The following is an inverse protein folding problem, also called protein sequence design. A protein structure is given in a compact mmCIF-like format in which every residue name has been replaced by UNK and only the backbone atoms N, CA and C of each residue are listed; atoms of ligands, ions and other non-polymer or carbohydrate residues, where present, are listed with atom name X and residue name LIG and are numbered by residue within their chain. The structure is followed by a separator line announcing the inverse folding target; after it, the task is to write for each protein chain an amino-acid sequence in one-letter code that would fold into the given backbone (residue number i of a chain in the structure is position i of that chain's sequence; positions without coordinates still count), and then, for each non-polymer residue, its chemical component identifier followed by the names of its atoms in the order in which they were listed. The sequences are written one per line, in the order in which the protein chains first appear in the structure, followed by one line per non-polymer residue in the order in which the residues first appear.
data_IF_673341571190
#
_entry.id   IF_673341571190
#
_cell.length_a   1.000
_cell.length_b   1.000
_cell.length_c   1.000
_cell.angle_alpha   90.00
_cell.angle_beta   90.00
_cell.angle_gamma   90.00
#
_symmetry.space_group_name_H-M   'P 1'
#
loop_
_entity.id
_entity.type
_entity.pdbx_description
1 polymer ?
#
# COMPACT_ATOMS: atom_id res chain seq x y z
N UNK A 1 -48.53 32.58 40.71
CA UNK A 1 -49.01 31.53 40.43
C UNK A 1 -49.89 31.45 38.76
N UNK A 2 -48.97 30.47 38.45
CA UNK A 2 -49.91 30.24 36.73
C UNK A 2 -49.14 30.14 36.12
N UNK A 3 -48.16 29.01 35.17
CA UNK A 3 -47.53 28.59 34.25
C UNK A 3 -48.74 29.52 32.65
N UNK A 4 -48.07 29.58 31.81
CA UNK A 4 -48.51 29.79 30.02
C UNK A 4 -47.63 28.55 29.48
N UNK A 5 -47.62 27.63 28.85
CA UNK A 5 -47.29 26.71 28.40
C UNK A 5 -47.10 27.20 26.71
N UNK A 6 -45.74 26.89 26.27
CA UNK A 6 -45.11 27.12 25.11
C UNK A 6 -45.40 26.40 24.13
N UNK A 7 -46.33 26.40 23.35
CA UNK A 7 -46.74 25.67 22.48
C UNK A 7 -45.94 26.00 21.06
N UNK A 8 -45.24 25.10 20.34
CA UNK A 8 -44.24 25.33 19.34
C UNK A 8 -45.46 24.86 17.85
N UNK A 9 -46.11 25.19 17.18
CA UNK A 9 -46.67 24.69 15.79
C UNK A 9 -45.28 24.95 14.88
N UNK A 10 -45.03 24.01 14.15
CA UNK A 10 -44.00 24.52 13.04
C UNK A 10 -44.92 24.14 11.58
N UNK A 11 -45.26 25.12 11.38
CA UNK A 11 -46.23 25.35 10.09
C UNK A 11 -44.84 25.45 8.76
N UNK A 12 -44.78 24.46 8.27
CA UNK A 12 -44.51 24.35 6.90
C UNK A 12 -45.41 24.71 5.46
N UNK A 13 -45.29 25.69 4.63
CA UNK A 13 -45.55 26.68 3.77
C UNK A 13 -45.37 25.70 2.46
N UNK A 14 -45.76 24.65 1.65
CA UNK A 14 -45.80 24.73 0.90
C UNK A 14 -46.35 26.13 -0.36
N UNK A 15 -45.83 26.30 -1.20
CA UNK A 15 -46.02 26.79 -1.85
C UNK A 15 -46.33 26.20 -3.78
N UNK A 16 -47.22 25.72 -3.72
CA UNK A 16 -47.71 24.80 -5.55
C UNK A 16 -48.10 26.55 -6.33
N UNK A 17 -47.13 27.06 -7.63
CA UNK A 17 -47.62 27.35 -8.46
C UNK A 17 -47.52 26.24 -9.40
N UNK A 18 -49.31 26.24 -10.06
CA UNK A 18 -48.88 25.81 -11.48
C UNK A 18 -49.32 26.74 -12.77
N UNK A 19 -48.75 26.77 -13.60
CA UNK A 19 -49.30 27.01 -15.13
C UNK A 19 -48.42 27.58 -16.19
N UNK A 20 -48.26 27.53 -17.12
CA UNK A 20 -48.85 26.67 -18.41
C UNK A 20 -47.91 25.58 -19.53
N UNK A 21 -48.62 25.07 -20.20
CA UNK A 21 -48.35 24.15 -21.17
C UNK A 21 -48.23 25.24 -22.63
N UNK A 22 -46.96 24.53 -23.38
CA UNK A 22 -46.58 24.79 -24.35
C UNK A 22 -45.57 23.94 -25.12
N UNK A 23 -45.61 23.01 -25.76
CA UNK A 23 -45.08 22.30 -26.12
C UNK A 23 -44.15 22.83 -27.94
N UNK A 24 -42.71 22.27 -27.67
CA UNK A 24 -41.97 22.18 -29.02
C UNK A 24 -40.65 21.42 -28.49
N UNK A 25 -41.25 19.72 -29.74
CA UNK A 25 -40.20 19.48 -30.14
C UNK A 25 -39.52 20.37 -31.05
N UNK A 26 -38.16 19.40 -31.80
CA UNK A 26 -37.08 19.78 -32.03
C UNK A 26 -37.16 20.15 -33.94
N UNK A 27 -36.60 20.97 -34.53
CA UNK A 27 -36.66 20.92 -36.19
C UNK A 27 -35.55 20.03 -36.33
N UNK A 28 -36.41 18.92 -37.20
CA UNK A 28 -35.06 18.02 -38.41
C UNK A 28 -34.48 18.94 -39.14
N UNK A 29 -33.82 18.52 -39.29
CA UNK A 29 -32.52 18.96 -40.62
C UNK A 29 -33.29 18.81 -42.28
N UNK A 30 -33.51 19.96 -42.83
CA UNK A 30 -33.87 19.90 -44.36
C UNK A 30 -33.05 19.42 -45.51
N UNK A 31 -33.40 18.46 -46.27
CA UNK A 31 -32.14 17.96 -47.72
C UNK A 31 -33.71 18.23 -48.72
N UNK A 32 -32.93 19.66 -49.28
CA UNK A 32 -34.28 19.30 -51.01
C UNK A 32 -34.16 18.47 -51.87
N UNK A 33 -34.69 18.94 -52.88
CA UNK A 33 -35.45 17.12 -53.66
C UNK A 33 -34.75 17.11 -55.19
N UNK A 34 -34.67 15.80 -55.66
CA UNK A 34 -35.47 15.57 -57.49
C UNK A 34 -34.59 15.53 -58.24
N UNK A 35 -33.41 14.89 -58.97
CA UNK A 35 -35.21 14.11 -60.38
C UNK A 35 -34.17 12.83 -60.70
N UNK A 36 -35.41 12.58 -61.40
CA UNK A 36 -35.57 10.97 -62.10
C UNK A 36 -34.47 10.09 -62.70
N UNK A 37 -34.43 9.17 -62.98
CA UNK A 37 -35.04 7.69 -64.02
C UNK A 37 -34.96 6.44 -64.06
N UNK A 38 -35.95 5.62 -64.44
CA UNK A 38 -36.53 4.58 -64.70
C UNK A 38 -36.26 3.45 -64.99
N UNK A 39 -36.34 2.31 -64.33
CA UNK A 39 -36.93 0.95 -65.08
C UNK A 39 -35.56 -0.02 -65.95
N UNK A 40 -35.24 -1.08 -65.56
CA UNK A 40 -36.38 -2.61 -65.73
C UNK A 40 -35.21 -3.48 -65.26
N UNK A 41 -35.03 -4.62 -64.34
CA UNK A 41 -36.14 -5.85 -64.52
C UNK A 41 -34.82 -6.70 -64.86
N UNK A 42 -34.98 -8.13 -64.29
CA UNK A 42 -34.77 -9.26 -64.51
C UNK A 42 -33.66 -10.53 -63.57
N UNK A 43 -34.57 -11.35 -62.89
CA UNK A 43 -34.33 -12.68 -62.89
C UNK A 43 -32.83 -13.24 -62.44
N UNK A 44 -33.14 -13.90 -61.17
CA UNK A 44 -32.88 -15.48 -61.10
C UNK A 44 -32.51 -16.57 -61.48
N UNK A 45 -31.48 -17.41 -61.02
CA UNK A 45 -31.16 -18.85 -60.70
C UNK A 45 -29.85 -19.39 -60.48
N UNK A 46 -30.14 -19.79 -59.30
CA UNK A 46 -29.92 -21.37 -59.01
C UNK A 46 -28.94 -22.23 -59.89
N UNK A 47 -28.06 -22.71 -59.72
CA UNK A 47 -28.04 -24.22 -58.57
C UNK A 47 -26.69 -24.64 -59.03
N UNK A 48 -26.39 -25.70 -57.46
CA UNK A 48 -25.94 -26.37 -57.03
C UNK A 48 -24.64 -27.34 -58.09
N UNK A 49 -23.33 -27.63 -57.24
CA UNK A 49 -22.36 -29.24 -57.20
C UNK A 49 -21.64 -29.26 -58.27
N UNK A 50 -19.90 -29.05 -57.63
CA UNK A 50 -19.62 -30.77 -57.63
C UNK A 50 -18.47 -30.50 -57.49
N UNK A 51 -17.75 -31.25 -56.64
CA UNK A 51 -16.75 -31.81 -56.16
C UNK A 51 -15.69 -32.76 -58.01
N UNK A 52 -14.34 -32.05 -57.89
CA UNK A 52 -13.64 -33.24 -58.32
C UNK A 52 -11.75 -32.53 -58.16
N UNK A 53 -11.34 -33.92 -57.61
CA UNK A 53 -9.75 -33.93 -56.88
C UNK A 53 -8.66 -33.99 -57.92
N UNK A 54 -8.17 -33.55 -58.10
CA UNK A 54 -6.74 -33.63 -59.10
C UNK A 54 -5.23 -33.21 -58.11
N UNK A 55 -4.60 -34.24 -57.73
CA UNK A 55 -3.04 -34.90 -58.02
C UNK A 55 -2.10 -33.30 -58.16
N UNK A 56 -0.97 -34.26 -57.06
CA UNK A 56 0.30 -33.95 -57.21
C UNK A 56 1.24 -32.76 -58.03
N UNK A 57 2.22 -31.88 -56.71
CA UNK A 57 3.65 -31.79 -57.18
C UNK A 57 4.22 -32.22 -56.35
N UNK A 58 5.80 -32.94 -56.36
CA UNK A 58 6.59 -32.59 -55.22
C UNK A 58 7.58 -31.38 -55.20
N UNK A 59 8.38 -31.04 -54.36
CA UNK A 59 9.76 -30.63 -54.24
C UNK A 59 10.19 -30.93 -53.24
N UNK A 60 11.30 -31.79 -53.20
CA UNK A 60 12.58 -32.45 -52.24
C UNK A 60 13.45 -30.95 -52.00
N UNK A 61 14.14 -31.06 -50.76
CA UNK A 61 15.23 -30.48 -50.70
C UNK A 61 16.05 -31.55 -49.35
N UNK A 62 17.58 -31.72 -49.73
CA UNK A 62 18.10 -32.21 -48.84
C UNK A 62 18.99 -31.62 -47.84
N UNK A 63 18.97 -32.87 -46.99
CA UNK A 63 20.45 -33.13 -46.15
C UNK A 63 21.29 -32.34 -45.06
N UNK A 64 21.61 -32.87 -44.08
CA UNK A 64 22.50 -33.02 -43.64
C UNK A 64 22.59 -33.18 -42.17
N UNK A 65 22.91 -34.71 -42.25
CA UNK A 65 23.10 -35.04 -40.63
C UNK A 65 24.79 -34.70 -40.45
N UNK A 66 24.85 -34.54 -38.89
CA UNK A 66 26.15 -35.20 -38.47
C UNK A 66 26.33 -36.00 -37.15
N UNK A 67 26.80 -36.94 -37.26
CA UNK A 67 27.11 -37.83 -36.59
C UNK A 67 28.82 -38.05 -36.11
N UNK A 68 29.42 -38.76 -34.43
CA UNK A 68 30.17 -38.89 -34.62
C UNK A 68 31.24 -37.76 -34.19
N UNK A 69 32.36 -38.61 -32.85
CA UNK A 69 32.10 -39.73 -32.09
C UNK A 69 32.65 -39.65 -30.61
N UNK A 70 32.72 -40.30 -29.80
CA UNK A 70 33.29 -40.77 -28.25
C UNK A 70 35.05 -40.29 -28.55
N UNK A 71 35.43 -40.49 -27.07
CA UNK A 71 36.39 -40.42 -26.35
C UNK A 71 35.94 -41.17 -25.04
N UNK A 72 35.96 -42.20 -24.32
CA UNK A 72 36.86 -42.66 -23.08
C UNK A 72 37.81 -42.10 -22.88
N UNK A 73 38.20 -42.23 -21.05
CA UNK A 73 38.82 -42.67 -20.48
C UNK A 73 38.14 -42.71 -18.57
N UNK A 74 37.85 -43.62 -18.20
CA UNK A 74 38.56 -44.71 -17.14
C UNK A 74 39.58 -43.35 -15.75
N UNK A 75 38.32 -44.10 -15.08
CA UNK A 75 38.66 -45.00 -13.98
C UNK A 75 39.28 -44.16 -12.59
N UNK A 76 39.07 -44.08 -11.41
CA UNK A 76 39.77 -44.35 -9.89
C UNK A 76 38.49 -44.31 -9.01
N UNK A 77 38.20 -45.37 -8.40
CA UNK A 77 37.83 -45.62 -6.87
C UNK A 77 38.82 -45.02 -5.81
N UNK A 78 38.29 -45.34 -4.43
CA UNK A 78 39.01 -45.28 -2.76
C UNK A 78 38.41 -44.33 -2.19
N UNK A 79 38.21 -44.26 -1.48
CA UNK A 79 37.63 -45.29 -0.25
C UNK A 79 36.89 -44.57 1.08
N UNK A 80 36.34 -45.34 1.81
CA UNK A 80 36.10 -45.60 2.60
C UNK A 80 36.38 -45.10 4.06
N UNK A 81 35.55 -44.52 5.26
CA UNK A 81 35.29 -44.86 6.56
C UNK A 81 34.16 -44.33 6.68
N UNK A 82 33.20 -44.59 7.62
CA UNK A 82 32.80 -45.12 9.14
C UNK A 82 33.14 -44.14 9.74
N UNK A 83 32.68 -44.18 11.30
CA UNK A 83 31.11 -44.63 11.87
C UNK A 83 30.95 -42.99 12.71
N UNK A 84 28.94 -43.43 12.56
CA UNK A 84 28.47 -43.74 13.93
C UNK A 84 29.66 -43.71 15.28
N UNK A 85 28.76 -42.85 16.46
CA UNK A 85 28.92 -43.27 17.77
C UNK A 85 27.40 -42.63 18.63
N UNK A 86 26.63 -43.09 18.65
CA UNK A 86 25.53 -42.32 19.82
C UNK A 86 26.79 -42.64 21.36
N UNK A 87 26.17 -41.97 22.44
CA UNK A 87 25.99 -42.17 23.94
C UNK A 87 25.76 -41.15 24.28
N UNK A 88 24.73 -41.24 25.33
CA UNK A 88 24.83 -40.98 26.98
C UNK A 88 25.56 -39.39 27.60
N UNK A 89 24.91 -38.38 28.76
CA UNK A 89 24.11 -38.85 29.54
C UNK A 89 24.72 -38.38 30.82
N UNK A 90 24.22 -37.41 31.85
CA UNK A 90 23.72 -37.08 33.21
C UNK A 90 24.95 -36.65 33.68
N UNK A 91 24.89 -35.53 34.77
CA UNK A 91 25.30 -35.59 35.75
C UNK A 91 25.40 -34.15 36.22
N UNK A 92 24.58 -33.16 36.86
CA UNK A 92 24.53 -33.12 38.42
C UNK A 92 25.54 -31.75 38.93
N UNK A 93 24.52 -30.74 39.54
CA UNK A 93 25.21 -30.08 40.61
C UNK A 93 26.35 -28.87 40.42
N UNK A 94 25.53 -27.89 41.07
CA UNK A 94 26.36 -27.21 42.43
C UNK A 94 25.56 -25.52 42.67
N UNK A 95 25.19 -25.98 43.61
CA UNK A 95 24.48 -24.49 44.69
C UNK A 95 25.68 -24.01 44.79
N UNK A 96 25.40 -22.72 45.21
CA UNK A 96 25.72 -22.11 46.47
C UNK A 96 25.48 -20.26 46.39
N UNK A 97 23.96 -20.32 47.32
CA UNK A 97 23.70 -19.17 47.71
C UNK A 97 24.36 -18.59 48.99
N UNK A 98 24.27 -16.94 49.22
CA UNK A 98 24.91 -16.68 50.28
C UNK A 98 23.64 -15.43 50.34
N UNK A 99 22.86 -15.62 51.71
CA UNK A 99 22.36 -14.53 52.10
C UNK A 99 22.99 -13.66 53.24
N UNK A 100 21.61 -12.44 53.12
CA UNK A 100 21.45 -11.21 54.60
C UNK A 100 21.95 -11.17 55.50
N UNK A 101 21.48 -10.34 56.33
CA UNK A 101 21.75 -9.52 57.72
C UNK A 101 22.92 -8.75 58.84
N UNK A 102 23.03 -7.98 59.34
CA UNK A 102 21.81 -7.17 60.15
C UNK A 102 22.32 -5.65 60.80
N UNK A 103 21.43 -4.82 60.80
CA UNK A 103 21.10 -4.62 62.09
C UNK A 103 22.52 -3.89 63.17
N UNK A 104 22.67 -2.75 63.76
CA UNK A 104 21.92 -1.76 64.38
C UNK A 104 22.22 -0.62 65.01
N UNK A 105 21.76 0.43 64.77
CA UNK A 105 22.20 1.48 66.31
C UNK A 105 22.99 2.45 66.37
N UNK A 106 22.43 3.24 66.93
CA UNK A 106 22.85 4.83 68.09
C UNK A 106 24.42 5.80 67.62
N UNK A 107 24.59 6.80 67.63
CA UNK A 107 24.98 7.89 68.63
C UNK A 107 24.53 9.32 68.19
N UNK A 108 23.78 10.37 69.14
CA UNK A 108 23.99 11.45 69.38
C UNK A 108 25.24 12.57 69.02
N UNK A 109 25.64 13.81 68.13
CA UNK A 109 24.53 14.65 69.06
C UNK A 109 25.78 15.55 69.11
N UNK A 110 25.47 16.86 69.11
CA UNK A 110 26.09 18.38 69.91
C UNK A 110 27.69 18.47 69.36
N UNK A 111 28.22 19.99 68.74
CA UNK A 111 27.83 21.33 69.24
C UNK A 111 29.02 22.01 68.71
N UNK A 112 28.63 23.40 68.59
CA UNK A 112 29.68 24.90 68.67
C UNK A 112 31.22 24.66 67.77
N UNK A 113 31.89 25.54 67.00
CA UNK A 113 31.99 27.11 67.55
C UNK A 113 33.18 27.56 66.50
N UNK A 114 32.89 29.06 66.08
CA UNK A 114 33.53 29.92 65.91
C UNK A 114 34.52 29.68 64.48
N UNK A 115 34.33 30.91 63.34
CA UNK A 115 34.63 32.28 63.49
C UNK A 115 36.22 32.96 63.47
N UNK A 116 35.80 33.61 62.28
CA UNK A 116 36.88 35.05 61.82
C UNK A 116 37.37 34.49 60.40
N UNK A 117 37.76 35.49 59.56
CA UNK A 117 38.27 36.61 59.45
C UNK A 117 37.75 37.50 58.07
N UNK A 118 37.51 38.75 58.17
CA UNK A 118 36.90 39.98 57.42
C UNK A 118 38.00 40.27 56.20
N UNK A 119 37.73 40.36 55.07
CA UNK A 119 38.14 41.61 54.59
C UNK A 119 37.01 42.37 53.45
N UNK A 120 36.79 43.53 53.90
CA UNK A 120 35.69 44.48 53.15
C UNK A 120 36.66 45.27 52.06
N UNK A 121 35.88 45.30 50.55
CA UNK A 121 35.66 46.87 49.59
C UNK A 121 36.69 46.84 48.65
N UNK A 122 36.66 47.33 47.28
CA UNK A 122 35.52 48.07 46.81
C UNK A 122 35.69 48.13 45.17
N UNK A 123 34.62 47.90 44.31
CA UNK A 123 34.49 48.93 43.46
C UNK A 123 35.47 48.69 42.11
N UNK A 124 35.24 48.16 41.00
CA UNK A 124 34.45 48.92 39.73
C UNK A 124 33.75 48.34 38.56
N UNK A 125 33.27 48.66 38.40
CA UNK A 125 32.17 48.71 36.95
C UNK A 125 32.98 47.76 35.67
N UNK A 126 31.62 46.99 35.21
CA UNK A 126 31.24 47.42 34.16
C UNK A 126 32.22 46.72 32.97
N UNK A 127 31.74 45.63 32.20
CA UNK A 127 31.42 45.56 31.23
C UNK A 127 31.14 44.01 30.52
N UNK A 128 30.12 43.36 29.50
CA UNK A 128 30.07 42.91 28.90
C UNK A 128 29.03 41.10 29.39
N UNK A 129 27.94 41.31 29.31
CA UNK A 129 26.75 40.45 29.18
C UNK A 129 27.05 39.63 28.18
N UNK A 130 27.86 38.50 28.13
CA UNK A 130 27.73 37.75 27.44
C UNK A 130 26.07 36.76 27.82
N UNK A 131 24.95 37.37 27.67
CA UNK A 131 23.92 36.48 27.27
C UNK A 131 24.25 35.56 25.86
N UNK A 132 24.14 34.38 25.99
CA UNK A 132 24.08 33.55 25.16
C UNK A 132 22.92 33.76 24.29
N UNK A 133 22.71 34.51 23.28
CA UNK A 133 21.67 34.75 21.75
C UNK A 133 21.92 33.03 21.96
N UNK A 134 20.79 32.32 22.55
CA UNK A 134 20.07 31.06 22.00
C UNK A 134 18.96 31.59 21.18
N UNK A 135 19.56 31.20 20.17
CA UNK A 135 18.91 32.08 18.88
C UNK A 135 17.44 31.12 19.03
N UNK A 136 17.08 32.34 19.36
CA UNK A 136 15.28 32.29 19.56
C UNK A 136 14.35 31.96 18.56
N UNK A 137 14.59 31.04 17.69
CA UNK A 137 13.79 30.59 16.11
C UNK A 137 12.40 31.15 16.87
N UNK A 138 11.82 31.90 15.82
CA UNK A 138 10.47 32.46 16.05
C UNK A 138 9.94 31.51 15.85
N UNK A 139 9.04 30.55 16.41
CA UNK A 139 7.86 29.45 16.15
C UNK A 139 6.60 30.21 15.65
N UNK A 140 6.00 29.70 14.81
CA UNK A 140 4.59 30.11 14.03
C UNK A 140 4.00 28.54 13.95
N UNK A 141 2.51 28.88 13.37
CA UNK A 141 1.67 27.38 13.40
C UNK A 141 1.52 26.72 11.99
N UNK A 142 2.26 25.77 11.72
CA UNK A 142 1.66 24.76 10.60
C UNK A 142 0.47 24.07 10.74
N UNK A 143 -0.69 24.26 10.16
CA UNK A 143 -1.58 23.64 10.13
C UNK A 143 -1.74 22.36 9.15
N UNK A 144 -2.31 21.23 9.74
CA UNK A 144 -2.55 20.18 8.90
C UNK A 144 -3.88 19.74 8.66
N UNK A 145 -4.27 19.22 7.66
CA UNK A 145 -5.84 18.57 7.85
C UNK A 145 -5.60 17.27 6.65
N UNK A 146 -6.55 16.30 7.21
CA UNK A 146 -6.72 14.88 6.39
C UNK A 146 -7.66 14.31 5.96
N UNK A 147 -7.68 13.65 5.03
CA UNK A 147 -8.70 12.31 4.51
C UNK A 147 -8.52 10.89 3.98
N UNK A 148 -8.98 10.23 4.49
CA UNK A 148 -8.36 8.87 4.27
C UNK A 148 -6.77 8.77 4.80
N UNK A 149 -5.79 9.30 5.72
CA UNK A 149 -5.08 8.50 6.22
C UNK A 149 -5.50 7.71 7.44
N UNK A 150 -5.05 6.21 7.27
CA UNK A 150 -4.66 5.42 8.05
C UNK A 150 -4.14 5.14 9.08
N UNK A 151 -4.33 4.13 9.95
CA UNK A 151 -3.51 3.91 11.28
C UNK A 151 -2.12 3.14 10.28
N UNK A 152 -0.71 4.05 10.44
CA UNK A 152 0.69 3.03 10.01
C UNK A 152 1.09 2.01 10.42
N UNK A 153 0.08 1.36 12.04
CA UNK A 153 0.61 -0.11 12.45
C UNK A 153 1.65 0.32 13.69
N UNK A 154 2.02 -0.69 14.55
CA UNK A 154 2.47 -0.78 15.63
C UNK A 154 4.01 -0.54 14.92
N UNK A 155 4.95 0.13 16.04
CA UNK A 155 6.34 0.63 15.16
C UNK A 155 6.56 1.57 14.42
N UNK A 156 5.32 2.11 13.68
CA UNK A 156 5.50 3.33 12.80
C UNK A 156 4.15 4.37 13.45
N UNK A 157 5.07 5.98 13.10
CA UNK A 157 4.16 6.85 12.97
C UNK A 157 4.27 8.23 11.41
N UNK A 158 3.75 9.07 11.71
CA UNK A 158 3.88 9.74 10.43
C UNK A 158 4.85 10.87 11.41
N UNK A 159 5.64 11.65 9.49
CA UNK A 159 6.16 12.69 10.42
C UNK A 159 5.82 13.70 8.78
N UNK A 160 5.69 14.81 9.25
CA UNK A 160 5.44 16.46 8.47
C UNK A 160 7.31 16.45 8.05
N UNK A 161 7.54 16.99 6.50
CA UNK A 161 8.33 17.31 6.51
C UNK A 161 8.23 18.94 5.48
N UNK A 162 8.47 20.33 5.72
CA UNK A 162 8.71 21.16 5.02
C UNK A 162 9.93 21.36 3.90
N UNK A 163 9.70 21.27 2.69
CA UNK A 163 10.77 21.07 1.68
C UNK A 163 11.52 22.61 1.89
N UNK A 164 12.72 22.90 2.20
CA UNK A 164 13.08 24.51 2.30
C UNK A 164 14.27 24.56 1.79
N UNK A 165 14.76 25.01 0.62
CA UNK A 165 15.68 24.91 -0.33
C UNK A 165 16.31 23.54 -1.25
N UNK A 166 15.05 22.97 -0.94
CA UNK A 166 15.55 21.73 -1.74
C UNK A 166 15.83 20.51 -0.58
N UNK A 167 16.05 20.95 0.60
CA UNK A 167 16.40 20.14 2.11
C UNK A 167 14.90 19.89 2.99
N UNK A 168 15.15 18.73 3.59
CA UNK A 168 13.73 18.24 4.29
C UNK A 168 13.74 18.80 5.64
N UNK A 169 12.69 19.72 6.72
CA UNK A 169 12.77 19.92 7.83
C UNK A 169 11.97 19.62 8.52
N UNK A 170 11.94 18.71 9.24
CA UNK A 170 10.67 18.38 10.47
C UNK A 170 9.42 19.16 10.67
N UNK A 171 8.56 18.79 10.75
CA UNK A 171 7.30 19.42 11.47
C UNK A 171 7.08 18.92 12.77
N UNK A 172 7.46 17.52 12.96
CA UNK A 172 7.11 16.90 14.09
C UNK A 172 6.63 15.35 13.71
N UNK A 173 6.25 14.47 14.74
CA UNK A 173 5.66 13.29 14.58
C UNK A 173 4.40 12.98 14.95
N UNK A 174 3.82 12.23 14.51
CA UNK A 174 2.17 12.15 15.11
C UNK A 174 1.84 10.61 14.61
N UNK A 175 0.35 10.28 15.22
CA UNK A 175 -0.23 8.93 14.78
C UNK A 175 -1.08 9.28 14.27
N UNK A 176 -2.34 8.48 13.95
CA UNK A 176 -3.34 8.27 13.45
C UNK A 176 -4.06 6.83 14.06
N UNK A 177 -4.83 6.75 14.62
CA UNK A 177 -5.95 5.74 15.17
C UNK A 177 -6.47 4.81 14.24
N UNK A 178 -7.42 4.00 14.61
CA UNK A 178 -8.01 3.11 13.73
C UNK A 178 -9.88 3.67 12.58
N UNK A 179 -9.47 4.84 13.41
CA UNK A 179 -10.96 6.09 12.94
C UNK A 179 -10.04 6.74 12.24
N UNK A 180 -9.22 7.14 11.73
CA UNK A 180 -8.28 8.34 10.75
C UNK A 180 -8.41 9.23 11.65
N UNK A 181 -8.13 9.65 13.03
CA UNK A 181 -8.51 10.76 13.68
C UNK A 181 -6.41 10.90 14.17
N UNK A 182 -5.55 11.97 13.90
CA UNK A 182 -4.70 12.50 13.94
C UNK A 182 -4.55 12.85 15.46
N UNK A 183 -3.06 12.53 16.03
CA UNK A 183 -2.84 12.78 17.70
C UNK A 183 -3.01 14.41 17.74
N UNK A 184 -2.48 15.04 16.49
CA UNK A 184 -2.27 16.36 16.33
C UNK A 184 -2.41 16.87 14.92
N UNK A 185 -2.84 18.11 14.41
CA UNK A 185 -3.39 18.71 13.42
C UNK A 185 -2.33 20.26 13.09
N UNK A 186 -1.64 20.81 14.60
CA UNK A 186 -1.02 21.73 14.54
C UNK A 186 0.42 21.94 14.95
N UNK A 187 1.26 22.21 14.27
CA UNK A 187 2.21 21.82 14.74
C UNK A 187 3.00 23.49 14.71
N UNK A 188 3.80 23.64 16.11
CA UNK A 188 4.93 24.76 16.51
C UNK A 188 6.34 24.86 15.34
N UNK A 189 6.44 25.29 14.14
CA UNK A 189 7.39 25.06 13.49
C UNK A 189 8.56 26.26 13.23
N UNK A 190 9.45 26.59 12.38
CA UNK A 190 10.55 27.57 12.85
C UNK A 190 9.64 28.68 11.60
N UNK A 191 9.43 30.04 11.81
CA UNK A 191 8.42 30.70 10.90
C UNK A 191 9.42 31.16 9.41
N UNK A 192 11.03 31.00 9.61
CA UNK A 192 11.87 31.11 8.44
C UNK A 192 11.58 29.81 7.81
N UNK A 193 11.90 28.57 8.34
CA UNK A 193 11.44 26.92 7.36
C UNK A 193 9.83 26.89 6.85
N UNK A 194 8.91 27.59 7.58
CA UNK A 194 7.72 27.38 7.03
C UNK A 194 7.51 28.58 6.11
N UNK A 195 7.94 29.78 6.53
CA UNK A 195 7.69 31.13 5.24
C UNK A 195 8.33 30.60 3.57
N UNK A 196 9.82 29.87 3.78
CA UNK A 196 10.59 29.45 2.89
C UNK A 196 10.54 28.34 2.41
N UNK A 197 9.56 26.97 2.73
CA UNK A 197 9.12 25.86 1.84
C UNK A 197 8.62 26.03 0.59
N UNK A 198 8.82 25.08 -0.22
CA UNK A 198 8.54 25.08 -1.56
C UNK A 198 7.57 24.42 -1.38
N UNK A 199 7.71 22.98 -0.72
CA UNK A 199 6.20 21.99 -0.53
C UNK A 199 6.75 21.47 1.14
N UNK A 200 5.37 20.54 0.86
CA UNK A 200 4.95 19.67 2.41
C UNK A 200 5.25 18.41 1.54
N UNK A 201 5.65 17.14 2.86
CA UNK A 201 5.90 16.01 2.28
C UNK A 201 5.03 15.06 3.81
N UNK A 202 4.70 14.22 3.57
CA UNK A 202 4.10 13.19 4.71
C UNK A 202 4.67 12.17 4.52
N UNK A 203 5.70 11.38 5.18
CA UNK A 203 6.22 10.30 5.21
C UNK A 203 5.74 9.12 6.60
N UNK A 204 6.15 7.90 6.16
CA UNK A 204 5.90 6.46 7.43
C UNK A 204 7.45 6.66 8.19
N UNK A 205 7.29 6.40 8.92
CA UNK A 205 8.72 6.58 9.67
C UNK A 205 8.76 5.53 10.64
N UNK A 206 9.99 4.75 11.14
CA UNK A 206 9.72 3.88 12.14
C UNK A 206 9.73 4.77 13.90
N UNK A 207 9.04 4.10 15.07
CA UNK A 207 8.58 4.50 16.02
C UNK A 207 9.34 3.77 16.51
N UNK A 208 10.40 3.82 18.00
CA UNK A 208 10.83 5.18 17.75
C UNK A 208 11.68 5.47 16.38
N UNK A 209 12.04 6.38 15.75
CA UNK A 209 12.81 7.00 14.92
C UNK A 209 14.76 6.95 15.49
N UNK A 210 15.60 6.23 15.13
CA UNK A 210 17.08 6.71 15.02
C UNK A 210 17.42 7.12 13.91
N UNK A 211 16.82 7.78 12.53
CA UNK A 211 17.31 8.70 11.75
C UNK A 211 16.98 10.15 11.64
N UNK A 212 17.51 11.18 11.59
CA UNK A 212 16.76 12.68 11.64
C UNK A 212 16.05 12.75 9.89
N UNK A 213 16.47 12.02 8.98
CA UNK A 213 15.89 12.03 7.51
C UNK A 213 14.83 11.76 7.68
N UNK A 214 14.22 12.61 6.16
CA UNK A 214 12.94 11.08 6.00
C UNK A 214 12.96 9.64 5.69
N UNK A 215 12.69 9.23 5.82
CA UNK A 215 12.47 7.85 5.42
C UNK A 215 11.80 7.60 4.29
N UNK A 216 12.41 6.63 2.80
CA UNK A 216 11.69 6.51 1.87
C UNK A 216 10.38 6.36 1.89
N UNK A 217 9.84 6.13 2.27
CA UNK A 217 8.32 6.12 2.37
C UNK A 217 7.59 6.98 2.18
N UNK A 218 7.62 7.79 1.51
CA UNK A 218 6.72 8.94 1.03
C UNK A 218 5.02 8.85 0.33
N UNK A 219 4.09 9.11 1.48
CA UNK A 219 2.90 8.86 0.90
C UNK A 219 1.90 9.90 0.60
N UNK A 220 1.96 11.45 0.89
CA UNK A 220 1.21 12.78 -0.04
C UNK A 220 2.01 13.94 0.14
N UNK A 221 2.28 14.45 -0.56
CA UNK A 221 2.66 15.37 -0.73
C UNK A 221 2.10 17.04 -2.08
N UNK A 222 2.66 17.97 -1.58
CA UNK A 222 1.94 19.56 -2.49
C UNK A 222 3.06 20.40 -2.64
N UNK A 223 3.14 21.10 -3.06
CA UNK A 223 3.92 22.19 -3.61
C UNK A 223 2.44 23.36 -2.71
N UNK A 224 3.37 24.56 -2.13
CA UNK A 224 2.88 25.58 -1.61
C UNK A 224 2.63 26.95 -2.54
N UNK A 225 1.18 26.76 -2.80
CA UNK A 225 0.59 27.79 -3.50
C UNK A 225 0.18 28.99 -2.63
N UNK A 226 0.68 30.07 -2.16
CA UNK A 226 0.24 30.78 -1.16
C UNK A 226 0.69 30.34 -0.16
N UNK A 227 -0.31 30.62 0.64
CA UNK A 227 -0.15 29.89 2.03
C UNK A 227 -0.49 28.71 2.58
N UNK A 228 -1.15 27.60 1.34
CA UNK A 228 -1.68 26.12 1.62
C UNK A 228 -0.92 25.60 0.27
N UNK A 229 -0.61 24.30 0.38
CA UNK A 229 -0.74 23.20 -0.40
C UNK A 229 -1.25 21.89 -0.29
N UNK A 230 -2.00 21.64 -1.33
CA UNK A 230 -3.31 20.62 -1.39
C UNK A 230 -1.95 19.31 -1.79
N UNK A 231 -2.22 17.95 -0.59
CA UNK A 231 -1.80 17.10 -0.41
C UNK A 231 -2.24 16.10 -1.22
N UNK A 232 -1.30 15.19 -1.88
CA UNK A 232 -2.34 14.03 -2.58
C UNK A 232 -0.64 13.22 -2.67
N UNK A 233 -1.06 11.93 -3.14
CA UNK A 233 0.15 10.60 -3.71
C UNK A 233 0.24 11.34 -5.08
N UNK A 234 -0.78 11.73 -5.72
CA UNK A 234 0.01 11.93 -6.91
C UNK A 234 1.19 12.71 -7.37
N UNK A 235 1.28 13.33 -5.95
CA UNK A 235 2.53 14.55 -6.09
C UNK A 235 4.03 13.68 -6.40
N UNK A 236 4.90 14.51 -6.89
CA UNK A 236 5.96 13.46 -7.66
C UNK A 236 7.09 13.80 -6.17
N UNK A 237 6.65 14.22 -5.15
CA UNK A 237 7.12 13.84 -3.74
C UNK A 237 6.82 12.89 -3.18
N UNK A 238 5.85 11.72 -3.65
CA UNK A 238 4.80 11.12 -3.16
C UNK A 238 4.88 9.67 -4.01
N UNK A 239 3.92 8.99 -4.00
CA UNK A 239 3.86 8.07 -5.17
C UNK A 239 3.99 8.42 -6.49
N UNK A 240 3.79 9.40 -7.06
CA UNK A 240 4.25 10.11 -7.83
C UNK A 240 2.65 9.44 -9.39
N UNK A 241 2.28 8.91 -8.90
CA UNK A 241 0.70 8.97 -9.66
C UNK A 241 -0.34 8.71 -8.96
N UNK A 242 -1.69 9.17 -9.96
CA UNK A 242 -2.60 9.53 -9.28
C UNK A 242 -3.68 8.32 -9.41
N UNK A 243 -2.85 7.16 -9.95
CA UNK A 243 -4.16 5.53 -10.05
C UNK A 243 -5.53 5.78 -10.66
N UNK A 244 -5.99 7.23 -11.44
CA UNK A 244 -6.84 6.80 -11.74
C UNK A 244 -7.88 6.28 -12.96
N UNK A 245 -6.83 5.53 -13.99
CA UNK A 245 -7.05 5.04 -15.18
C UNK A 245 -6.51 3.33 -14.52
N UNK A 246 -6.18 3.32 -13.94
CA UNK A 246 -5.78 1.56 -13.57
C UNK A 246 -6.75 0.59 -13.96
N UNK A 247 -6.67 -0.80 -14.27
CA UNK A 247 -7.58 -1.47 -14.34
C UNK A 247 -6.60 -2.48 -13.92
N UNK A 248 -7.73 -3.63 -13.68
CA UNK A 248 -7.20 -5.18 -13.57
C UNK A 248 -8.73 -6.53 -13.48
N UNK A 249 -8.22 -7.78 -13.61
CA UNK A 249 -9.07 -8.99 -13.25
C UNK A 249 -8.05 -9.80 -12.58
N UNK A 250 -9.20 -10.84 -12.06
CA UNK A 250 -8.50 -11.87 -11.91
C UNK A 250 -8.76 -13.49 -12.53
N UNK A 251 -8.44 -14.46 -12.47
CA UNK A 251 -9.02 -15.83 -12.55
C UNK A 251 -9.09 -16.21 -11.62
N UNK A 252 -10.14 -17.31 -10.89
CA UNK A 252 -10.00 -18.57 -9.92
C UNK A 252 -9.65 -19.94 -11.00
N UNK A 253 -8.74 -20.39 -10.02
CA UNK A 253 -7.96 -21.43 -11.11
C UNK A 253 -6.42 -22.54 -9.96
N UNK A 254 -6.76 -23.46 -10.22
CA UNK A 254 -5.91 -24.05 -9.27
C UNK A 254 -4.93 -24.60 -10.05
N UNK A 255 -3.75 -24.72 -11.01
CA UNK A 255 -2.60 -25.11 -11.53
C UNK A 255 -1.54 -25.68 -11.12
N UNK A 256 -1.48 -25.50 -9.57
CA UNK A 256 -0.56 -26.44 -8.91
C UNK A 256 -1.21 -27.28 -8.28
N UNK A 257 -2.11 -27.89 -8.36
CA UNK A 257 -3.26 -28.51 -7.81
C UNK A 257 -3.00 -29.92 -8.98
N UNK A 258 -3.16 -31.18 -8.63
CA UNK A 258 -2.69 -33.00 -9.31
C UNK A 258 -4.32 -32.79 -9.38
N UNK A 259 -5.21 -31.96 -8.84
CA UNK A 259 -6.54 -32.15 -9.47
C UNK A 259 -7.21 -30.51 -9.77
N UNK A 260 -6.29 -30.06 -10.67
CA UNK A 260 -6.51 -28.31 -10.48
C UNK A 260 -8.50 -28.42 -11.56
N UNK A 261 -9.12 -28.92 -12.13
CA UNK A 261 -10.21 -28.78 -12.45
C UNK A 261 -11.31 -28.88 -11.66
N UNK A 262 -11.10 -29.68 -11.04
CA UNK A 262 -12.17 -30.11 -9.26
C UNK A 262 -11.90 -29.06 -8.42
N UNK A 263 -10.36 -28.52 -8.42
CA UNK A 263 -9.44 -27.82 -7.66
C UNK A 263 -9.80 -26.11 -7.88
N UNK A 264 -10.30 -25.70 -9.10
CA UNK A 264 -10.17 -24.29 -9.84
C UNK A 264 -10.88 -23.03 -8.45
N UNK A 265 -11.16 -23.90 -7.45
CA UNK A 265 -12.17 -22.31 -6.71
C UNK A 265 -10.90 -22.02 -5.51
N UNK A 266 -10.18 -22.94 -5.39
CA UNK A 266 -8.75 -23.12 -4.59
C UNK A 266 -7.66 -22.29 -5.28
N UNK A 267 -7.59 -21.52 -5.70
CA UNK A 267 -6.58 -20.52 -6.33
C UNK A 267 -6.79 -18.89 -7.24
N UNK A 268 -6.20 -18.38 -6.90
CA UNK A 268 -6.64 -17.00 -7.57
C UNK A 268 -5.38 -16.63 -8.23
N UNK A 269 -5.76 -16.30 -9.73
CA UNK A 269 -4.23 -15.67 -10.31
C UNK A 269 -4.62 -14.20 -11.11
N UNK A 270 -3.81 -12.90 -11.38
CA UNK A 270 -3.91 -12.06 -12.02
C UNK A 270 -3.14 -11.82 -13.21
N UNK A 271 -3.74 -12.45 -14.45
CA UNK A 271 -3.21 -12.51 -15.59
C UNK A 271 -3.44 -10.91 -16.43
N UNK A 272 -4.17 -9.81 -15.84
CA UNK A 272 -4.59 -8.88 -16.32
C UNK A 272 -4.54 -7.89 -15.29
N UNK A 273 -3.56 -7.22 -15.12
CA UNK A 273 -3.04 -5.89 -14.26
C UNK A 273 -2.42 -4.60 -14.81
N UNK A 274 -2.75 -3.32 -15.47
CA UNK A 274 -2.20 -2.48 -15.56
C UNK A 274 -2.08 -1.48 -14.37
N UNK A 275 -1.00 -1.34 -14.04
CA UNK A 275 -0.25 -0.83 -12.72
C UNK A 275 0.24 0.03 -13.12
N UNK A 276 0.62 1.52 -12.43
CA UNK A 276 2.01 2.07 -13.10
C UNK A 276 3.41 1.41 -12.13
N UNK A 277 4.37 2.48 -12.12
CA UNK A 277 5.53 2.10 -11.74
C UNK A 277 5.92 2.18 -10.26
N UNK A 278 6.04 1.91 -9.04
CA UNK A 278 5.57 2.84 -7.68
C UNK A 278 7.42 3.26 -7.28
N UNK A 279 7.38 4.29 -6.52
CA UNK A 279 8.92 4.70 -5.91
C UNK A 279 9.31 3.45 -5.26
N UNK A 280 11.19 3.86 -5.10
CA UNK A 280 11.15 3.02 -3.90
C UNK A 280 10.52 2.86 -2.98
N UNK A 281 10.70 2.24 -2.00
CA UNK A 281 10.11 1.93 -0.52
C UNK A 281 8.41 1.55 -0.45
N UNK A 282 7.69 0.91 -1.79
CA UNK A 282 6.88 0.70 -1.83
C UNK A 282 6.47 -0.31 -2.79
N UNK A 283 5.70 -1.29 -2.47
CA UNK A 283 5.32 -2.57 -3.63
C UNK A 283 3.89 -2.93 -3.49
N UNK A 284 3.79 -3.45 -4.64
CA UNK A 284 1.97 -4.29 -4.77
C UNK A 284 1.93 -5.35 -4.18
N UNK A 285 0.70 -5.52 -3.23
CA UNK A 285 0.62 -7.33 -2.60
C UNK A 285 -0.58 -7.29 -2.51
N UNK A 286 -1.03 -8.92 -3.09
CA UNK A 286 -2.27 -9.38 -3.74
C UNK A 286 -2.77 -9.98 -2.31
N UNK A 287 -4.03 -10.57 -2.09
CA UNK A 287 -4.52 -10.49 -1.11
C UNK A 287 -6.04 -11.28 -1.06
N UNK A 288 -6.40 -12.43 -0.59
CA UNK A 288 -7.71 -13.16 -0.39
C UNK A 288 -7.78 -12.60 1.06
N UNK A 289 -9.32 -11.99 1.24
CA UNK A 289 -9.95 -11.21 2.60
C UNK A 289 -10.69 -12.18 3.20
N UNK A 290 -10.72 -13.17 3.79
CA UNK A 290 -12.49 -14.17 4.29
C UNK A 290 -12.64 -13.85 5.67
N UNK A 291 -13.37 -15.19 6.18
CA UNK A 291 -13.81 -14.89 7.24
C UNK A 291 -12.80 -15.29 8.64
N UNK A 292 -11.73 -16.11 7.97
CA UNK A 292 -10.19 -16.10 9.50
C UNK A 292 -9.47 -14.80 8.95
N UNK A 293 -9.44 -14.07 8.09
CA UNK A 293 -8.93 -12.89 7.83
C UNK A 293 -8.60 -12.74 6.52
N UNK A 294 -7.48 -11.37 6.02
CA UNK A 294 -6.44 -11.57 5.20
C UNK A 294 -5.56 -12.76 5.09
N UNK A 295 -5.35 -13.14 3.86
CA UNK A 295 -3.88 -14.13 3.44
C UNK A 295 -3.42 -13.15 2.82
N UNK A 296 -2.22 -12.98 2.54
CA UNK A 296 -1.11 -12.38 1.36
C UNK A 296 -1.62 -13.67 0.15
N UNK A 297 -1.23 -13.03 -1.12
CA UNK A 297 -1.22 -14.06 -2.41
C UNK A 297 0.41 -13.70 -2.83
N UNK A 298 1.19 -12.82 -2.49
CA UNK A 298 2.41 -12.33 -2.69
C UNK A 298 3.09 -11.11 -2.93
N UNK A 299 3.43 -10.21 -2.90
CA UNK A 299 4.43 -8.84 -2.87
C UNK A 299 4.53 -8.83 -4.41
N UNK A 300 4.67 -8.04 -5.42
CA UNK A 300 5.25 -7.94 -6.60
C UNK A 300 5.60 -6.63 -6.83
N UNK A 301 6.36 -6.51 -7.47
CA UNK A 301 6.61 -4.67 -8.40
C UNK A 301 6.04 -4.47 -9.73
N UNK A 302 5.60 -5.89 -10.51
CA UNK A 302 4.37 -5.72 -11.60
C UNK A 302 3.72 -7.13 -11.69
N UNK A 303 2.72 -6.17 -13.00
CA UNK A 303 1.70 -7.68 -13.19
C UNK A 303 1.76 -8.62 -13.84
N UNK A 304 2.81 -8.69 -14.23
CA UNK A 304 3.76 -9.31 -15.35
C UNK A 304 4.86 -10.18 -15.18
N UNK A 305 5.20 -10.47 -13.45
CA UNK A 305 6.10 -11.04 -13.37
C UNK A 305 4.92 -12.05 -11.95
N UNK A 306 5.89 -13.26 -11.41
CA UNK A 306 5.81 -13.96 -10.55
C UNK A 306 5.80 -13.03 -9.41
N UNK A 307 5.04 -13.27 -8.12
CA UNK A 307 5.12 -12.22 -7.19
C UNK A 307 6.48 -13.59 -6.43
N UNK A 308 6.47 -12.62 -4.67
CA UNK A 308 7.35 -12.99 -4.18
C UNK A 308 7.26 -14.45 -3.17
N UNK A 309 6.49 -15.22 -3.33
CA UNK A 309 6.00 -16.59 -3.39
C UNK A 309 5.35 -17.82 -3.82
N UNK A 310 5.60 -17.02 -4.94
CA UNK A 310 5.32 -17.75 -6.39
C UNK A 310 4.06 -18.83 -6.37
N UNK A 311 3.85 -20.12 -6.07
CA UNK A 311 2.50 -20.83 -6.05
C UNK A 311 1.74 -20.34 -4.70
N UNK A 312 2.67 -19.84 -3.77
CA UNK A 312 2.15 -19.80 -2.30
C UNK A 312 2.35 -21.04 -1.46
N UNK A 313 2.40 -20.78 0.04
CA UNK A 313 2.86 -21.94 0.85
C UNK A 313 2.16 -22.72 1.30
N UNK A 314 0.60 -23.22 0.39
CA UNK A 314 -0.45 -23.79 0.45
C UNK A 314 -0.74 -24.83 -0.82
N UNK A 315 0.43 -24.12 -2.42
CA UNK A 315 0.30 -25.25 -3.24
C UNK A 315 0.42 -26.41 -3.48
N UNK A 316 0.19 -26.86 -4.34
CA UNK A 316 0.15 -28.49 -4.81
C UNK A 316 1.72 -28.63 -5.45
N UNK A 317 2.14 -29.70 -6.00
CA UNK A 317 2.77 -29.92 -6.51
C UNK A 317 3.63 -29.81 -8.00
N UNK A 318 2.65 -28.73 -9.18
CA UNK A 318 2.83 -28.42 -10.01
C UNK A 318 3.08 -27.45 -9.94
N UNK A 319 4.04 -26.99 -11.47
CA UNK A 319 4.27 -25.80 -11.44
C UNK A 319 3.08 -24.74 -11.72
N UNK A 320 3.03 -23.48 -11.29
CA UNK A 320 1.93 -22.60 -11.17
C UNK A 320 2.54 -21.43 -12.83
N UNK A 321 1.50 -20.23 -12.74
CA UNK A 321 1.76 -19.76 -13.77
C UNK A 321 2.87 -18.86 -13.39
N UNK A 322 3.45 -17.65 -14.16
CA UNK A 322 4.76 -16.66 -14.03
C UNK A 322 4.15 -15.12 -13.95
N UNK A 323 2.68 -14.93 -13.14
CA UNK A 323 2.46 -13.72 -12.88
C UNK A 323 1.49 -14.17 -11.32
N UNK A 324 1.75 -12.98 -10.73
CA UNK A 324 0.97 -13.08 -9.40
C UNK A 324 -0.48 -13.57 -9.02
N UNK A 325 -0.23 -14.24 -8.03
CA UNK A 325 -1.25 -15.18 -7.68
C UNK A 325 -1.01 -16.84 -6.92
N UNK A 326 -1.50 -17.04 -6.23
CA UNK A 326 -1.34 -18.57 -5.29
C UNK A 326 -2.49 -19.46 -5.14
N UNK A 327 -2.21 -20.49 -4.63
CA UNK A 327 -2.93 -21.92 -4.91
C UNK A 327 -3.16 -22.09 -3.37
N UNK A 328 -4.70 -22.57 -2.92
CA UNK A 328 -4.75 -22.87 -1.78
C UNK A 328 -5.05 -24.13 -1.41
N UNK A 329 -4.17 -25.17 -1.55
CA UNK A 329 -4.59 -27.05 -1.59
C UNK A 329 -4.15 -27.59 -0.66
N UNK A 330 -3.43 -27.03 0.94
CA UNK A 330 -3.57 -27.90 1.22
C UNK A 330 -2.51 -26.73 2.89
N UNK A 331 -3.36 -26.68 4.01
CA UNK A 331 -5.02 -26.77 4.10
C UNK A 331 -5.60 -25.89 2.53
N UNK A 332 -6.88 -27.03 2.31
CA UNK A 332 -7.53 -26.27 1.46
C UNK A 332 -8.52 -25.20 1.46
N UNK A 333 -8.44 -24.24 0.81
CA UNK A 333 -9.56 -23.46 0.99
C UNK A 333 -10.47 -23.05 -0.01
N UNK A 334 -11.86 -23.31 0.05
CA UNK A 334 -12.49 -23.03 -1.20
C UNK A 334 -12.92 -20.69 -1.44
N UNK A 335 -12.16 -20.34 -1.82
CA UNK A 335 -12.47 -18.77 -2.60
C UNK A 335 -13.92 -18.69 -2.40
N UNK A 336 -14.57 -19.28 -3.46
CA UNK A 336 -16.13 -18.87 -3.66
C UNK A 336 -16.99 -18.81 -2.05
N UNK A 337 -16.58 -18.94 -1.02
CA UNK A 337 -17.16 -19.03 0.14
C UNK A 337 -17.29 -17.99 1.11
N UNK A 338 -17.28 -16.54 1.08
CA UNK A 338 -16.69 -15.47 1.11
C UNK A 338 -15.66 -14.58 1.45
N UNK A 339 -14.78 -15.25 0.11
CA UNK A 339 -13.70 -14.27 0.07
C UNK A 339 -13.86 -13.15 -0.67
N UNK A 340 -13.18 -11.98 -0.63
CA UNK A 340 -12.91 -11.02 -1.70
C UNK A 340 -11.51 -11.04 -2.32
N UNK A 341 -10.99 -10.51 -3.64
CA UNK A 341 -10.13 -10.26 -4.22
C UNK A 341 -9.22 -8.68 -3.64
N UNK A 342 -8.01 -8.45 -3.64
CA UNK A 342 -7.58 -7.49 -3.32
C UNK A 342 -6.27 -7.03 -3.39
N UNK A 343 -5.72 -5.73 -4.16
CA UNK A 343 -4.37 -5.70 -4.46
C UNK A 343 -4.49 -4.12 -3.42
N UNK A 344 -3.27 -4.06 -2.66
CA UNK A 344 -2.99 -2.72 -2.24
C UNK A 344 -1.60 -2.68 -2.56
N UNK A 345 -1.36 -0.72 -2.35
CA UNK A 345 0.34 -0.72 -2.12
C UNK A 345 0.93 -0.20 -0.49
N UNK A 346 1.62 -1.27 -0.50
CA UNK A 346 2.38 -1.77 0.50
C UNK A 346 3.62 -0.98 1.00
N UNK A 347 4.16 -0.64 2.27
CA UNK A 347 5.25 -0.07 2.73
C UNK A 347 6.54 -1.08 2.69
N UNK A 348 7.80 -0.86 2.19
CA UNK A 348 8.48 -1.77 1.76
C UNK A 348 9.70 -1.55 2.87
N UNK A 349 10.36 -1.90 4.08
CA UNK A 349 9.56 -2.81 4.43
C UNK A 349 8.17 -2.66 5.18
N UNK A 350 7.84 -3.45 5.15
CA UNK A 350 6.13 -4.00 5.37
C UNK A 350 5.80 -4.59 6.66
N UNK A 351 5.77 -4.26 7.93
CA UNK A 351 5.28 -5.19 8.82
C UNK A 351 3.84 -5.61 9.39
N UNK A 352 3.04 -4.87 8.99
CA UNK A 352 1.60 -5.08 8.98
C UNK A 352 0.86 -6.46 9.13
N UNK A 353 0.67 -7.37 9.23
CA UNK A 353 -0.38 -8.51 9.30
C UNK A 353 -1.65 -8.50 8.51
N UNK A 354 -2.11 -7.19 7.79
CA UNK A 354 -3.27 -7.00 7.18
C UNK A 354 -2.45 -6.20 6.28
N UNK A 355 -3.91 -6.12 4.84
CA UNK A 355 -3.44 -5.14 3.86
C UNK A 355 -3.52 -3.59 4.54
N UNK A 356 -2.82 -2.87 3.87
CA UNK A 356 -2.79 -1.49 3.96
C UNK A 356 -3.75 -0.31 3.82
N UNK A 357 -4.32 0.69 4.01
CA UNK A 357 -4.93 1.16 3.84
C UNK A 357 -5.37 2.06 2.32
N UNK A 358 -4.24 1.58 2.03
CA UNK A 358 -4.04 1.77 0.10
C UNK A 358 -4.85 0.58 -0.50
N UNK A 359 -5.74 0.73 -0.69
CA UNK A 359 -6.39 -0.38 -1.07
C UNK A 359 -6.89 0.39 -2.35
N UNK A 360 -5.92 -0.50 -3.53
CA UNK A 360 -6.04 -0.08 -5.10
C UNK A 360 -7.22 -0.64 -6.01
N UNK A 361 -7.04 -2.12 -5.97
CA UNK A 361 -8.36 -2.66 -6.80
C UNK A 361 -9.27 -3.92 -5.52
N UNK A 362 -9.82 -3.60 -5.95
CA UNK A 362 -11.08 -4.24 -5.31
C UNK A 362 -12.12 -5.19 -5.79
N UNK A 363 -12.68 -6.56 -5.22
CA UNK A 363 -13.72 -7.20 -5.44
C UNK A 363 -13.86 -7.49 -4.37
N UNK A 364 -15.34 -7.39 -3.82
CA UNK A 364 -15.87 -7.84 -2.22
C UNK A 364 -16.21 -8.97 -2.72
N UNK A 365 -16.53 -9.95 -3.47
CA UNK A 365 -16.77 -11.30 -3.62
C UNK A 365 -16.36 -12.09 -4.62
N UNK A 366 -15.77 -12.98 -3.95
CA UNK A 366 -14.99 -14.09 -5.29
C UNK A 366 -16.23 -15.06 -5.72
N UNK A 367 -16.53 -14.60 -6.84
CA UNK A 367 -17.79 -15.85 -7.47
C UNK A 367 -17.41 -17.10 -8.35
N UNK A 368 -17.88 -17.71 -7.97
CA UNK A 368 -17.87 -19.56 -8.92
C UNK A 368 -18.39 -19.20 -10.45
N UNK A 369 -17.47 -18.60 -11.12
CA UNK A 369 -17.88 -18.04 -12.68
C UNK A 369 -17.02 -19.33 -13.32
N UNK A 370 -16.80 -20.62 -12.66
CA UNK A 370 -16.28 -22.04 -13.18
C UNK A 370 -15.19 -21.50 -13.84
N UNK A 371 -13.81 -22.56 -14.07
CA UNK A 371 -12.69 -22.97 -14.21
C UNK A 371 -11.93 -21.74 -14.65
N UNK A 372 -11.01 -20.69 -14.51
CA UNK A 372 -10.19 -19.75 -15.47
C UNK A 372 -11.45 -18.85 -15.92
N UNK A 373 -12.78 -18.71 -14.94
CA UNK A 373 -13.63 -17.99 -15.92
C UNK A 373 -12.83 -16.37 -14.73
N UNK A 374 -12.91 -15.06 -15.56
CA UNK A 374 -12.27 -13.72 -14.88
C UNK A 374 -13.20 -13.14 -14.56
N UNK A 375 -12.31 -12.29 -13.63
CA UNK A 375 -13.49 -11.64 -12.58
C UNK A 375 -13.12 -10.40 -12.51
N UNK A 376 -13.76 -8.79 -12.93
CA UNK A 376 -13.36 -7.49 -12.64
C UNK A 376 -13.02 -6.97 -11.13
N UNK A 377 -12.10 -6.34 -11.23
CA UNK A 377 -11.82 -5.73 -9.76
C UNK A 377 -11.95 -4.37 -9.69
N UNK A 378 -12.91 -3.62 -9.15
CA UNK A 378 -13.03 -2.26 -9.05
C UNK A 378 -11.93 -1.64 -8.15
N UNK A 379 -12.02 -0.08 -9.18
CA UNK A 379 -10.72 0.80 -8.49
C UNK A 379 -10.88 1.63 -7.67
N UNK A 380 -10.28 1.67 -6.91
CA UNK A 380 -10.60 2.23 -5.29
C UNK A 380 -9.64 3.38 -5.02
N UNK A 381 -8.60 3.84 -6.04
CA UNK A 381 -7.57 5.07 -5.90
C UNK A 381 -8.34 6.60 -5.25
N UNK A 382 -9.76 6.67 -5.34
CA UNK A 382 -10.87 7.74 -4.86
C UNK A 382 -10.87 7.78 -3.71
N UNK A 383 -10.32 6.85 -3.01
CA UNK A 383 -10.45 6.49 -1.38
C UNK A 383 -8.81 7.12 -0.76
N UNK A 384 -7.80 7.17 -1.74
CA UNK A 384 -6.49 7.64 -1.31
C UNK A 384 -5.87 8.79 -0.51
N UNK A 385 -5.52 8.51 0.42
CA UNK A 385 -5.07 9.72 1.24
C UNK A 385 -5.04 11.34 0.62
N UNK A 386 -5.64 12.43 0.99
CA UNK A 386 -5.55 13.87 0.92
C UNK A 386 -5.18 14.23 2.04
N UNK A 387 -4.75 15.69 1.45
CA UNK A 387 -4.87 16.57 2.69
C UNK A 387 -4.43 17.90 2.07
N UNK A 388 -4.31 18.68 3.08
CA UNK A 388 -3.96 20.18 3.03
C UNK A 388 -3.18 20.87 3.95
N UNK A 389 -2.01 21.78 4.05
CA UNK A 389 -0.77 22.17 4.39
C UNK A 389 -1.38 23.93 4.39
N UNK A 390 -1.09 24.23 5.82
CA UNK A 390 -1.65 25.89 5.55
C UNK A 390 -0.55 26.37 6.72
N UNK A 391 0.17 27.77 6.14
CA UNK A 391 0.66 28.30 7.03
C UNK A 391 0.27 29.45 8.01
#
# INVERSE_FOLDING_TARGET
MKKILLTITVLMMAAFVISACSQNEPPAPTATPETMAKVDDSMQNVDAMKNDEMAEDTMAKDDMQSQDEMKKDDAMDKDENMAAEESMEKDENMEQQNDAMGEDEDMKKDDESMESDSMEMEDDKSSDEAMKEEDMMEKTQLNLAFQGLGNPGEGWAYEGWLIVDGEPVTTGVFTVDDKGMASATDFPVDAHALKNATAFVLTIEPSPDPDPAPNIIHLIGGDFDGDSATLAVSHPLALSADFADITGSYIIGAPSSKMAAEDYRKGIWWPSLALPALPDGWIYEGWVVGPDGPISTGRFASGDVTDSDGNGPTAGPNPGPSFPGQDFIDPAIDLTTGYAAVITIEPEPDTAPAPSFLKLLVDKNIEDVGDHGSQDVENQANTFPTGMAKR
#
